data_IF_940835014803
#
_entry.id   IF_940835014803
#
_cell.length_a   1.000
_cell.length_b   1.000
_cell.length_c   1.000
_cell.angle_alpha   90.00
_cell.angle_beta   90.00
_cell.angle_gamma   90.00
#
_symmetry.space_group_name_H-M   'P 1'
#
loop_
_entity.id
_entity.type
_entity.pdbx_description
1 polymer ?
#
# COMPACT_ATOMS: atom_id res chain seq x y z
N UNK A 1 -44.22 43.29 1.69
CA UNK A 1 -42.86 42.66 1.05
C UNK A 1 -42.77 42.92 -0.18
N UNK A 2 -41.69 43.11 -0.15
CA UNK A 2 -40.65 43.54 -1.20
C UNK A 2 -39.55 42.68 -1.79
N UNK A 3 -39.46 42.38 -2.93
CA UNK A 3 -38.43 41.56 -3.34
C UNK A 3 -37.13 42.47 -3.71
N UNK A 4 -36.18 41.91 -3.17
CA UNK A 4 -35.06 43.17 -3.56
C UNK A 4 -34.51 42.94 -4.97
N UNK A 5 -34.23 44.11 -5.42
CA UNK A 5 -33.54 44.43 -6.94
C UNK A 5 -31.94 44.03 -6.61
N UNK A 6 -31.20 42.76 -7.16
CA UNK A 6 -29.48 42.34 -7.02
C UNK A 6 -29.22 43.00 -8.13
N UNK A 7 -28.39 44.27 -8.42
CA UNK A 7 -27.46 44.90 -9.22
C UNK A 7 -26.01 44.09 -9.82
N UNK A 8 -26.01 43.17 -10.82
CA UNK A 8 -24.86 42.85 -11.18
C UNK A 8 -23.71 44.01 -11.76
N UNK A 9 -22.72 44.10 -10.63
CA UNK A 9 -21.59 44.75 -11.32
C UNK A 9 -20.44 44.07 -12.39
N UNK A 10 -20.32 44.35 -13.32
CA UNK A 10 -19.89 44.40 -14.67
C UNK A 10 -18.14 44.18 -13.73
N UNK A 11 -17.50 43.81 -14.68
CA UNK A 11 -15.86 43.49 -14.03
C UNK A 11 -15.18 43.71 -15.52
N UNK A 12 -14.29 44.44 -15.24
CA UNK A 12 -13.42 44.64 -16.73
C UNK A 12 -12.61 43.84 -16.50
N UNK A 13 -12.74 43.73 -18.27
CA UNK A 13 -11.56 43.08 -18.43
C UNK A 13 -9.87 43.11 -19.14
N UNK A 14 -9.11 43.86 -18.32
CA UNK A 14 -8.26 44.23 -19.30
C UNK A 14 -7.19 45.13 -18.02
N UNK A 15 -5.77 43.61 -17.64
CA UNK A 15 -4.30 43.72 -17.00
C UNK A 15 -3.67 42.73 -17.64
N UNK A 16 -3.57 42.86 -19.01
CA UNK A 16 -1.84 42.40 -19.74
C UNK A 16 -1.00 42.67 -18.32
N UNK A 17 -0.66 41.91 -17.67
CA UNK A 17 0.85 41.84 -16.82
C UNK A 17 1.54 40.46 -17.71
N UNK A 18 2.52 40.97 -18.28
CA UNK A 18 3.92 40.62 -19.07
C UNK A 18 5.16 40.10 -17.67
N UNK A 19 4.93 39.01 -16.84
CA UNK A 19 5.90 38.64 -16.96
C UNK A 19 7.52 38.11 -17.26
N UNK A 20 8.13 39.03 -17.05
CA UNK A 20 9.40 39.24 -17.97
C UNK A 20 10.10 37.72 -16.95
N UNK A 21 10.63 37.02 -17.98
CA UNK A 21 11.12 35.54 -17.36
C UNK A 21 12.94 36.12 -17.28
N UNK A 22 12.48 35.72 -15.62
CA UNK A 22 13.98 36.19 -14.91
C UNK A 22 14.53 34.63 -15.08
N UNK A 23 15.75 34.77 -15.82
CA UNK A 23 16.64 33.42 -15.75
C UNK A 23 17.08 32.94 -14.47
N UNK A 24 16.23 32.15 -13.97
CA UNK A 24 16.83 31.78 -11.90
C UNK A 24 18.00 30.61 -12.45
N UNK A 25 19.64 30.90 -12.45
CA UNK A 25 20.23 30.02 -12.61
C UNK A 25 20.04 29.22 -11.55
N UNK A 26 19.81 27.90 -11.93
CA UNK A 26 19.67 26.50 -11.00
C UNK A 26 20.72 25.50 -10.91
N UNK A 27 22.00 26.85 -10.54
CA UNK A 27 23.32 25.95 -9.93
C UNK A 27 22.99 25.23 -8.83
N UNK A 28 22.80 24.07 -8.54
CA UNK A 28 22.00 23.32 -7.73
C UNK A 28 23.30 22.09 -7.33
N UNK A 29 24.25 22.62 -6.23
CA UNK A 29 24.78 21.81 -6.13
C UNK A 29 24.70 19.99 -6.34
N UNK A 30 25.65 19.27 -7.02
CA UNK A 30 25.25 17.70 -7.42
C UNK A 30 25.42 16.53 -6.36
N UNK A 31 25.46 17.07 -5.27
CA UNK A 31 25.57 16.39 -3.75
C UNK A 31 24.32 16.37 -3.38
N UNK A 32 23.75 17.69 -3.53
CA UNK A 32 22.68 18.30 -2.06
C UNK A 32 21.61 18.08 -2.86
N UNK A 33 21.46 17.47 -4.07
CA UNK A 33 20.28 16.86 -5.27
C UNK A 33 19.71 15.45 -4.88
N UNK A 34 20.71 14.71 -4.41
CA UNK A 34 21.09 13.38 -4.08
C UNK A 34 20.02 12.55 -2.75
N UNK A 35 20.53 13.62 -1.88
CA UNK A 35 19.67 13.75 -0.19
C UNK A 35 18.30 14.44 -0.69
N UNK A 36 17.85 15.39 -1.61
CA UNK A 36 16.77 15.94 -1.30
C UNK A 36 15.75 14.54 -2.07
N UNK A 37 15.86 13.27 -2.13
CA UNK A 37 14.93 12.44 -2.82
C UNK A 37 14.71 11.40 -1.55
N UNK A 38 15.07 11.72 -0.18
CA UNK A 38 14.33 10.60 0.87
C UNK A 38 13.52 12.04 1.56
N UNK A 39 12.64 11.49 1.98
CA UNK A 39 11.31 12.72 2.90
C UNK A 39 12.10 13.35 4.04
N UNK A 40 11.97 14.43 4.23
CA UNK A 40 12.38 15.49 5.43
C UNK A 40 12.49 14.59 6.43
N UNK A 41 11.10 14.20 6.70
CA UNK A 41 10.87 13.78 8.20
C UNK A 41 11.51 12.52 8.51
N UNK A 42 12.21 11.86 7.46
CA UNK A 42 12.95 10.60 7.46
C UNK A 42 14.31 11.05 8.36
N UNK A 43 15.32 12.21 7.01
CA UNK A 43 16.65 12.90 8.12
C UNK A 43 16.29 13.50 9.11
N UNK A 44 15.14 14.52 9.37
CA UNK A 44 15.25 15.12 10.81
C UNK A 44 14.83 14.26 11.71
N UNK A 45 14.03 13.35 11.97
CA UNK A 45 13.69 12.48 12.58
C UNK A 45 14.90 11.29 13.16
N UNK A 46 15.95 10.90 12.09
CA UNK A 46 16.53 10.28 12.26
C UNK A 46 15.96 8.78 12.78
N UNK A 47 14.93 8.43 11.36
CA UNK A 47 14.29 7.49 11.05
C UNK A 47 14.89 6.02 10.61
N UNK A 48 15.36 4.88 11.36
CA UNK A 48 16.02 3.66 10.74
C UNK A 48 15.28 3.16 9.83
N UNK A 49 16.19 3.74 8.43
CA UNK A 49 14.53 3.21 7.01
C UNK A 49 15.67 1.58 7.09
N UNK A 50 15.09 0.91 5.88
CA UNK A 50 15.35 -0.73 6.15
C UNK A 50 16.58 -0.45 4.92
N UNK A 51 17.66 -1.11 5.09
CA UNK A 51 18.91 -1.04 3.84
C UNK A 51 18.59 -1.34 2.64
N UNK A 52 18.47 -2.69 2.77
CA UNK A 52 17.94 -3.17 1.71
C UNK A 52 16.81 -2.59 0.40
N UNK A 53 15.71 -2.42 0.82
CA UNK A 53 14.81 -1.20 0.33
C UNK A 53 15.25 -0.01 0.22
N UNK A 54 16.40 0.52 1.06
CA UNK A 54 16.59 1.95 0.68
C UNK A 54 17.95 1.77 -0.66
N UNK A 55 18.33 0.37 -0.79
CA UNK A 55 19.18 0.29 -2.05
C UNK A 55 18.63 0.33 -3.43
N UNK A 56 17.18 -0.80 -3.15
CA UNK A 56 16.44 -1.01 -4.31
C UNK A 56 15.57 0.57 -4.73
N UNK A 57 15.37 1.67 -3.47
CA UNK A 57 14.76 2.42 -3.62
C UNK A 57 16.05 3.69 -4.67
N UNK A 58 17.02 3.62 -4.29
CA UNK A 58 18.30 4.27 -4.82
C UNK A 58 18.43 3.94 -6.21
N UNK A 59 18.41 3.07 -6.21
CA UNK A 59 18.54 1.76 -7.47
C UNK A 59 17.56 2.90 -8.83
N UNK A 60 16.36 2.40 -8.02
CA UNK A 60 15.58 2.79 -9.50
C UNK A 60 15.45 4.38 -9.54
N UNK A 61 16.03 4.76 -8.55
CA UNK A 61 16.00 6.82 -8.84
C UNK A 61 17.24 7.29 -9.62
N UNK A 62 18.37 6.50 -9.43
CA UNK A 62 19.77 6.61 -9.82
C UNK A 62 19.22 6.79 -11.79
N UNK A 63 18.55 5.62 -12.00
CA UNK A 63 17.97 5.39 -13.20
C UNK A 63 16.89 6.33 -14.49
N UNK A 64 16.64 7.40 -13.54
CA UNK A 64 15.28 8.19 -13.81
C UNK A 64 16.01 9.82 -13.93
N UNK A 65 16.12 10.22 -14.92
CA UNK A 65 16.49 11.85 -14.56
C UNK A 65 15.04 12.96 -14.25
N UNK A 66 15.31 13.38 -13.46
CA UNK A 66 14.26 14.26 -12.76
C UNK A 66 13.20 14.90 -13.00
N UNK A 67 13.48 15.45 -13.50
CA UNK A 67 12.38 15.97 -15.09
C UNK A 67 11.28 15.05 -16.03
N UNK A 68 11.81 13.79 -16.28
CA UNK A 68 11.42 13.34 -16.75
C UNK A 68 10.66 12.06 -15.36
N UNK A 69 11.35 11.77 -14.80
CA UNK A 69 10.95 11.19 -13.10
C UNK A 69 9.55 11.45 -12.50
N UNK A 70 9.31 12.59 -12.44
CA UNK A 70 7.97 13.36 -12.12
C UNK A 70 6.81 12.81 -12.83
N UNK A 71 7.20 13.47 -13.93
CA UNK A 71 5.63 12.77 -15.05
C UNK A 71 5.63 11.22 -14.93
N UNK A 72 7.06 10.46 -15.14
CA UNK A 72 6.53 8.83 -15.85
C UNK A 72 6.22 8.11 -14.10
N UNK A 73 6.79 8.49 -13.05
CA UNK A 73 6.21 8.13 -11.80
C UNK A 73 4.26 8.40 -11.42
N UNK A 74 3.87 9.58 -12.08
CA UNK A 74 2.97 9.29 -11.61
C UNK A 74 1.88 8.29 -12.48
N UNK A 75 2.54 7.89 -14.13
CA UNK A 75 2.42 6.55 -14.78
C UNK A 75 3.25 4.93 -14.19
N UNK A 76 3.96 5.34 -13.43
CA UNK A 76 4.86 4.22 -13.45
C UNK A 76 4.43 3.44 -11.46
N UNK A 77 4.66 1.92 -11.80
CA UNK A 77 4.48 0.90 -10.94
C UNK A 77 5.38 1.24 -9.63
N UNK A 78 6.25 1.79 -9.52
CA UNK A 78 6.60 1.84 -8.24
C UNK A 78 6.19 2.84 -7.25
N UNK A 79 4.90 3.51 -6.89
CA UNK A 79 3.70 4.15 -6.50
C UNK A 79 4.55 3.67 -4.39
N UNK A 80 4.68 2.61 -4.16
CA UNK A 80 4.66 2.70 -2.44
C UNK A 80 6.25 3.01 -1.97
N UNK A 81 6.93 2.89 -2.77
CA UNK A 81 8.35 3.31 -2.30
C UNK A 81 8.59 4.79 -2.17
N UNK A 82 7.56 5.30 -3.36
CA UNK A 82 7.62 6.75 -3.49
C UNK A 82 7.09 7.21 -2.36
N UNK A 83 5.77 6.80 -1.17
CA UNK A 83 5.05 6.92 -0.36
C UNK A 83 5.79 6.83 0.81
N UNK A 84 6.32 5.75 0.58
CA UNK A 84 7.38 5.48 2.25
C UNK A 84 9.03 6.28 2.35
N UNK A 85 9.72 6.21 1.34
CA UNK A 85 10.99 6.86 1.45
C UNK A 85 11.03 8.03 0.72
N UNK A 86 10.24 8.71 -0.19
CA UNK A 86 10.40 9.69 -0.79
C UNK A 86 9.38 10.90 -0.44
N UNK A 87 10.04 11.84 -0.90
CA UNK A 87 9.36 13.36 -0.84
C UNK A 87 7.84 13.38 -0.27
N UNK A 88 6.77 12.90 -0.72
CA UNK A 88 5.20 12.54 -0.56
C UNK A 88 5.12 12.04 0.95
N UNK A 89 6.14 11.50 1.46
CA UNK A 89 6.23 10.35 2.49
C UNK A 89 5.50 11.55 3.87
N UNK A 90 5.87 12.97 3.73
CA UNK A 90 5.35 13.77 4.50
C UNK A 90 4.10 14.05 4.59
N UNK A 91 3.79 13.65 3.37
CA UNK A 91 2.11 14.19 3.25
C UNK A 91 1.30 12.97 3.62
N UNK A 92 2.15 12.13 3.61
CA UNK A 92 1.32 10.68 4.01
C UNK A 92 1.25 9.70 4.94
N UNK A 93 2.19 10.42 6.50
CA UNK A 93 2.37 9.46 7.21
C UNK A 93 1.84 8.43 7.83
N UNK A 94 2.63 7.40 8.37
CA UNK A 94 1.99 6.40 8.96
C UNK A 94 2.11 6.45 10.52
N UNK A 95 0.78 5.78 11.44
CA UNK A 95 2.20 5.36 12.77
C UNK A 95 3.06 4.09 12.14
N UNK A 96 4.20 4.45 12.99
CA UNK A 96 5.50 3.63 13.35
C UNK A 96 5.10 1.65 13.05
N UNK A 97 4.43 1.37 13.78
CA UNK A 97 4.10 0.10 13.45
C UNK A 97 3.28 -0.32 11.98
N UNK A 98 2.62 0.79 11.83
CA UNK A 98 2.42 0.34 10.26
C UNK A 98 3.24 0.63 8.91
N UNK A 99 4.21 1.41 9.36
CA UNK A 99 5.43 1.88 8.24
C UNK A 99 6.71 0.58 8.69
N UNK A 100 6.60 0.06 9.47
CA UNK A 100 7.07 -0.97 9.64
C UNK A 100 6.61 -2.18 9.16
N UNK A 101 5.98 -1.96 9.30
CA UNK A 101 4.88 -3.29 8.45
C UNK A 101 4.60 -3.44 7.15
N UNK A 102 4.81 -2.08 6.40
CA UNK A 102 4.45 -1.33 4.90
C UNK A 102 6.18 -1.82 4.65
N UNK A 103 7.16 -1.42 5.23
CA UNK A 103 8.21 -1.78 4.91
C UNK A 103 8.48 -3.49 5.20
N UNK A 104 8.37 -4.29 6.06
CA UNK A 104 8.57 -5.80 5.37
C UNK A 104 7.88 -6.25 4.76
N UNK A 105 6.44 -6.14 4.19
CA UNK A 105 5.95 -6.26 2.99
C UNK A 105 6.73 -6.12 1.64
N UNK A 106 7.06 -4.58 1.82
CA UNK A 106 7.93 -3.99 0.45
C UNK A 106 8.86 -4.72 0.49
N UNK A 107 9.68 -5.44 1.48
CA UNK A 107 10.97 -6.13 1.19
C UNK A 107 11.11 -7.39 0.86
N UNK A 108 10.03 -7.88 1.75
CA UNK A 108 9.39 -9.59 0.81
C UNK A 108 9.30 -9.24 -0.38
N UNK A 109 8.47 -8.45 -0.89
CA UNK A 109 8.19 -8.21 -2.46
C UNK A 109 9.28 -7.91 -3.33
N UNK A 110 10.41 -6.85 -2.62
CA UNK A 110 11.34 -6.26 -3.66
C UNK A 110 12.76 -7.54 -3.58
N UNK A 111 13.02 -7.60 -2.97
CA UNK A 111 13.97 -7.85 -2.48
C UNK A 111 14.01 -10.00 -2.52
N UNK A 112 13.02 -10.63 -2.23
CA UNK A 112 12.54 -11.65 -1.89
C UNK A 112 12.06 -12.42 -3.19
N UNK A 113 10.98 -11.89 -3.33
CA UNK A 113 10.39 -12.52 -4.09
C UNK A 113 10.18 -12.30 -5.64
N UNK A 114 10.32 -10.38 -6.10
CA UNK A 114 10.44 -10.02 -7.22
C UNK A 114 12.11 -10.71 -8.04
N UNK A 115 13.34 -10.79 -7.30
CA UNK A 115 14.10 -11.28 -7.66
C UNK A 115 14.14 -12.70 -7.82
N UNK A 116 13.58 -13.71 -7.66
CA UNK A 116 13.20 -15.27 -7.69
C UNK A 116 11.93 -15.27 -8.43
N UNK A 117 11.07 -14.57 -9.02
CA UNK A 117 9.72 -14.21 -10.03
C UNK A 117 10.78 -14.20 -11.64
N UNK A 118 11.66 -13.40 -11.15
CA UNK A 118 12.36 -13.14 -12.07
C UNK A 118 13.35 -14.07 -13.07
N UNK A 119 13.97 -14.89 -11.95
CA UNK A 119 14.88 -16.07 -12.13
C UNK A 119 13.86 -16.85 -12.48
N UNK A 120 12.71 -17.37 -12.43
CA UNK A 120 11.54 -18.31 -12.63
C UNK A 120 11.35 -18.29 -14.09
N UNK A 121 10.79 -17.26 -13.99
CA UNK A 121 10.65 -16.70 -15.77
C UNK A 121 11.57 -17.05 -16.83
N UNK A 122 13.04 -16.44 -16.32
CA UNK A 122 13.98 -16.76 -17.54
C UNK A 122 14.92 -18.39 -17.43
N UNK A 123 14.27 -19.10 -16.58
CA UNK A 123 14.81 -20.64 -16.59
C UNK A 123 13.61 -21.20 -17.67
N UNK A 124 12.31 -20.70 -17.35
CA UNK A 124 10.84 -21.62 -17.94
C UNK A 124 11.07 -21.66 -19.36
N UNK A 125 11.25 -21.71 -20.60
CA UNK A 125 10.96 -21.71 -21.75
C UNK A 125 9.86 -22.13 -22.41
N UNK A 126 9.34 -23.27 -21.36
CA UNK A 126 8.12 -22.92 -21.77
C UNK A 126 6.71 -22.22 -20.83
N UNK A 127 7.09 -21.59 -20.40
CA UNK A 127 6.34 -20.34 -20.44
C UNK A 127 5.90 -19.72 -22.00
N UNK A 128 6.31 -19.65 -23.08
CA UNK A 128 5.98 -19.01 -23.71
C UNK A 128 5.55 -20.12 -25.01
N UNK A 129 5.09 -21.15 -24.34
CA UNK A 129 4.27 -22.00 -25.76
C UNK A 129 2.38 -22.58 -24.92
N UNK A 130 2.76 -21.12 -23.70
CA UNK A 130 1.13 -21.37 -23.47
C UNK A 130 0.06 -20.17 -23.95
N UNK A 131 -0.40 -20.64 -25.28
CA UNK A 131 -0.31 -19.00 -25.89
C UNK A 131 -1.28 -18.20 -24.97
N UNK A 132 -2.42 -18.99 -24.58
CA UNK A 132 -3.87 -18.20 -23.73
C UNK A 132 -3.89 -18.08 -22.05
N UNK A 133 -3.55 -19.19 -21.61
CA UNK A 133 -3.11 -18.85 -20.27
C UNK A 133 -1.96 -17.88 -19.94
N UNK A 134 -0.81 -17.60 -20.74
CA UNK A 134 0.01 -16.56 -20.26
C UNK A 134 -0.67 -15.26 -20.48
N UNK A 135 -1.63 -15.09 -20.63
CA UNK A 135 -2.25 -13.44 -20.64
C UNK A 135 -3.23 -13.08 -18.88
N UNK A 136 -3.57 -14.41 -18.67
CA UNK A 136 -4.29 -14.29 -17.14
C UNK A 136 -2.68 -14.19 -16.36
N UNK A 137 -1.56 -14.77 -16.81
CA UNK A 137 -0.68 -15.49 -15.58
C UNK A 137 -0.02 -14.11 -15.64
N UNK A 138 0.45 -13.46 -17.25
CA UNK A 138 1.12 -11.99 -17.27
C UNK A 138 0.04 -11.08 -16.11
N UNK A 139 -1.39 -10.98 -16.37
CA UNK A 139 -2.16 -10.09 -15.95
C UNK A 139 -2.52 -10.28 -14.35
N UNK A 140 -2.37 -11.40 -13.75
CA UNK A 140 -3.20 -11.13 -12.27
C UNK A 140 -1.55 -11.73 -11.41
N UNK A 141 -0.37 -12.35 -12.09
CA UNK A 141 0.93 -12.14 -11.23
C UNK A 141 1.50 -10.91 -11.46
N UNK A 142 1.27 -9.51 -12.26
CA UNK A 142 1.70 -8.64 -11.79
C UNK A 142 2.22 -8.30 -10.68
N UNK A 143 3.65 -7.95 -9.96
CA UNK A 143 3.85 -7.30 -9.36
C UNK A 143 3.17 -6.42 -8.56
N UNK A 144 2.68 -5.49 -9.50
CA UNK A 144 1.74 -4.30 -9.39
C UNK A 144 0.53 -4.29 -8.35
N UNK A 145 -0.42 -4.95 -8.61
CA UNK A 145 -0.89 -5.12 -7.55
C UNK A 145 -0.07 -5.78 -6.05
N UNK A 146 0.59 -5.89 -5.59
CA UNK A 146 1.46 -6.31 -4.65
C UNK A 146 2.12 -4.65 -3.80
N UNK A 147 2.47 -4.07 -4.82
CA UNK A 147 3.03 -2.60 -4.95
C UNK A 147 1.65 -1.92 -4.54
N UNK A 148 0.92 -1.97 -4.65
CA UNK A 148 -0.21 -0.69 -5.31
C UNK A 148 -0.99 -0.53 -3.92
N UNK A 149 -0.99 -2.55 -3.37
CA UNK A 149 -2.11 -2.57 -1.87
C UNK A 149 -1.65 -1.38 -0.59
N UNK A 150 0.39 -1.30 -0.76
CA UNK A 150 0.60 -0.35 0.20
C UNK A 150 0.62 0.86 0.30
N UNK A 151 0.58 1.41 -0.99
CA UNK A 151 -0.20 2.95 -1.24
C UNK A 151 -1.28 2.79 -1.16
N UNK A 152 -2.53 2.46 -1.42
CA UNK A 152 -3.54 2.25 -0.94
C UNK A 152 -4.36 2.34 0.02
N UNK A 153 -3.26 1.42 0.62
CA UNK A 153 -3.64 1.05 2.62
C UNK A 153 -3.14 2.68 2.61
N UNK A 154 -1.71 3.42 2.70
CA UNK A 154 -1.44 3.93 3.43
C UNK A 154 -2.34 5.55 2.66
N UNK A 155 -2.83 6.03 1.62
CA UNK A 155 -3.81 6.94 0.84
C UNK A 155 -5.07 6.83 1.54
N UNK A 156 -5.35 5.57 2.14
CA UNK A 156 -6.59 5.31 2.76
C UNK A 156 -6.45 5.70 4.65
N UNK A 157 -5.42 5.51 5.64
CA UNK A 157 -4.98 5.44 6.42
C UNK A 157 -4.43 6.98 7.15
N UNK A 158 -3.54 7.67 6.13
CA UNK A 158 -2.76 8.50 6.34
C UNK A 158 -3.52 9.69 6.64
N UNK A 159 -4.32 9.83 5.91
CA UNK A 159 -5.72 11.17 6.39
C UNK A 159 -6.37 11.08 7.51
N UNK A 160 -6.40 9.85 8.25
CA UNK A 160 -7.38 9.13 9.32
C UNK A 160 -6.20 9.61 10.56
N UNK A 161 -4.95 8.77 10.39
CA UNK A 161 -3.59 9.17 11.37
C UNK A 161 -3.47 10.78 11.69
N UNK A 162 -3.29 10.94 10.45
CA UNK A 162 -2.66 13.16 10.42
C UNK A 162 -4.29 13.79 11.24
N UNK A 163 -5.08 13.37 11.59
CA UNK A 163 -6.73 13.70 11.90
C UNK A 163 -6.71 12.92 13.82
N UNK A 164 -5.78 11.82 13.85
CA UNK A 164 -6.02 11.69 15.11
C UNK A 164 -7.10 10.63 15.41
N UNK A 165 -7.60 10.30 14.01
CA UNK A 165 -8.90 9.45 13.83
C UNK A 165 -8.41 7.80 13.72
N UNK A 166 -6.96 7.52 13.22
CA UNK A 166 -7.18 6.07 13.35
C UNK A 166 -6.48 5.18 14.24
N UNK A 167 -7.64 4.42 14.92
CA UNK A 167 -7.41 3.53 16.19
C UNK A 167 -6.24 2.64 15.66
N UNK A 168 -5.37 1.84 17.29
CA UNK A 168 -4.81 1.22 17.14
C UNK A 168 -4.99 -0.39 16.53
N UNK A 169 -6.35 -0.57 16.86
CA UNK A 169 -6.32 -1.97 16.75
C UNK A 169 -7.18 -2.29 15.04
N UNK A 170 -7.18 -0.69 14.41
CA UNK A 170 -7.39 -0.97 12.59
C UNK A 170 -5.90 -1.10 12.54
N UNK A 171 -5.16 -0.41 12.74
CA UNK A 171 -3.63 -0.49 12.66
C UNK A 171 -2.90 -1.69 12.90
N UNK A 172 -3.71 -2.17 13.84
CA UNK A 172 -3.01 -3.61 14.19
C UNK A 172 -3.21 -4.48 12.96
N UNK A 173 -4.79 -4.69 12.67
CA UNK A 173 -5.44 -5.48 12.00
C UNK A 173 -4.90 -5.65 10.71
N UNK A 174 -4.29 -4.65 10.13
CA UNK A 174 -3.47 -3.79 9.15
C UNK A 174 -2.03 -4.60 8.85
N UNK A 175 -1.18 -4.47 9.81
CA UNK A 175 -0.15 -4.82 10.53
C UNK A 175 0.08 -6.75 10.09
N UNK A 176 -0.92 -7.20 10.71
CA UNK A 176 -1.25 -8.53 11.19
C UNK A 176 -1.39 -8.83 9.11
N UNK A 177 -2.39 -8.49 8.46
CA UNK A 177 -2.90 -8.83 7.25
C UNK A 177 -1.10 -9.07 6.61
N UNK A 178 -0.85 -7.91 6.59
CA UNK A 178 0.87 -7.48 6.15
C UNK A 178 1.57 -8.80 6.62
N UNK A 179 1.77 -9.20 7.63
CA UNK A 179 2.97 -10.35 8.13
C UNK A 179 2.59 -11.94 7.74
N UNK A 180 0.95 -12.03 7.77
CA UNK A 180 0.37 -13.21 7.08
C UNK A 180 0.69 -13.03 5.46
N UNK A 181 0.51 -12.31 4.79
CA UNK A 181 1.31 -12.11 3.28
C UNK A 181 2.58 -12.07 3.17
N UNK A 182 3.05 -11.77 4.09
CA UNK A 182 4.98 -11.86 4.12
C UNK A 182 4.94 -13.61 3.94
N UNK A 183 4.59 -13.53 4.95
CA UNK A 183 4.67 -15.70 5.45
C UNK A 183 4.78 -16.00 3.89
N UNK A 184 3.62 -15.71 3.75
CA UNK A 184 2.27 -16.70 2.41
C UNK A 184 3.97 -16.11 1.56
N UNK A 185 4.45 -14.95 1.16
CA UNK A 185 5.33 -15.24 -0.43
C UNK A 185 6.84 -15.97 0.55
N UNK A 186 7.10 -15.88 1.68
CA UNK A 186 8.03 -16.44 1.87
C UNK A 186 7.89 -18.21 1.80
N UNK A 187 6.79 -18.77 1.91
CA UNK A 187 6.50 -19.90 1.86
C UNK A 187 6.66 -20.48 0.61
N UNK A 188 5.65 -19.71 -0.13
CA UNK A 188 6.16 -19.81 -1.72
C UNK A 188 7.75 -19.60 -2.24
N UNK A 189 8.17 -18.69 -2.18
CA UNK A 189 9.83 -18.38 -2.56
C UNK A 189 10.17 -19.74 -2.29
N UNK A 190 9.77 -20.49 -1.10
CA UNK A 190 10.49 -21.65 0.15
C UNK A 190 10.53 -22.76 -0.51
N UNK A 191 9.15 -23.14 -0.89
CA UNK A 191 8.60 -24.08 -1.91
C UNK A 191 8.71 -24.41 -2.88
N UNK A 192 9.31 -23.04 -3.73
CA UNK A 192 9.90 -23.02 -5.18
C UNK A 192 10.74 -23.37 -5.32
N UNK A 193 11.79 -23.74 -4.12
CA UNK A 193 12.81 -24.57 -4.34
C UNK A 193 12.62 -25.81 -5.21
N UNK A 194 11.68 -26.82 -5.07
CA UNK A 194 11.07 -27.44 -6.24
C UNK A 194 10.09 -27.33 -7.17
N UNK A 195 9.42 -28.00 -7.93
CA UNK A 195 8.64 -27.85 -9.04
C UNK A 195 7.70 -27.12 -8.76
N UNK A 196 7.30 -25.83 -9.23
CA UNK A 196 5.37 -25.70 -8.92
C UNK A 196 4.82 -26.03 -9.88
N UNK A 197 3.08 -26.14 -9.31
CA UNK A 197 2.72 -26.69 -10.13
C UNK A 197 1.68 -25.53 -10.38
N UNK A 198 1.16 -25.64 -11.26
CA UNK A 198 -0.53 -25.01 -12.12
C UNK A 198 -1.02 -24.78 -10.80
N UNK A 199 -1.28 -25.38 -9.72
CA UNK A 199 -2.50 -25.03 -8.72
C UNK A 199 -1.61 -24.33 -7.72
N UNK A 200 -0.90 -24.21 -7.25
CA UNK A 200 0.14 -23.37 -6.25
C UNK A 200 0.28 -21.95 -6.76
N UNK A 201 0.02 -21.70 -8.32
CA UNK A 201 -0.31 -20.20 -9.20
C UNK A 201 -1.89 -19.93 -9.14
N UNK A 202 -2.39 -20.94 -8.78
CA UNK A 202 -4.03 -20.56 -9.04
C UNK A 202 -4.45 -19.83 -7.73
N UNK A 203 -3.92 -20.86 -6.72
CA UNK A 203 -3.62 -20.62 -4.85
C UNK A 203 -3.41 -19.43 -4.90
N UNK A 204 -1.82 -19.06 -4.68
CA UNK A 204 -1.47 -17.70 -4.78
C UNK A 204 -2.22 -16.51 -5.22
N UNK A 205 -2.85 -16.38 -6.44
CA UNK A 205 -3.80 -15.81 -7.11
C UNK A 205 -4.90 -15.47 -6.32
N UNK A 206 -5.61 -16.43 -5.78
CA UNK A 206 -6.75 -16.49 -5.11
C UNK A 206 -6.45 -15.60 -3.64
N UNK A 207 -5.36 -16.18 -2.93
CA UNK A 207 -4.97 -15.47 -2.11
C UNK A 207 -4.64 -14.07 -2.13
N UNK A 208 -4.11 -13.63 -3.34
CA UNK A 208 -4.37 -12.10 -3.54
C UNK A 208 -5.44 -11.56 -3.40
N UNK A 209 -6.35 -12.11 -4.45
CA UNK A 209 -7.60 -11.46 -4.36
C UNK A 209 -8.49 -11.48 -2.69
N UNK A 210 -8.31 -12.44 -1.84
CA UNK A 210 -8.11 -12.79 -0.40
C UNK A 210 -7.37 -10.92 0.01
N UNK A 211 -6.49 -11.24 0.02
CA UNK A 211 -5.70 -9.92 0.64
C UNK A 211 -6.10 -8.58 0.30
N UNK A 212 -6.36 -8.30 -1.13
CA UNK A 212 -7.15 -6.93 -1.49
C UNK A 212 -8.53 -6.85 -0.83
N UNK A 213 -9.13 -7.46 -0.40
CA UNK A 213 -10.45 -7.54 -0.13
C UNK A 213 -10.33 -7.19 1.52
N UNK A 214 -9.43 -8.22 2.09
CA UNK A 214 -9.06 -7.87 3.55
C UNK A 214 -8.87 -6.37 3.96
N UNK A 215 -7.68 -6.25 3.30
CA UNK A 215 -7.28 -5.05 3.39
C UNK A 215 -8.35 -3.22 2.82
N UNK A 216 -9.05 -3.70 2.19
CA UNK A 216 -9.98 -2.93 1.91
C UNK A 216 -11.29 -2.61 2.99
N UNK A 217 -11.47 -3.81 3.51
CA UNK A 217 -12.27 -3.82 4.64
C UNK A 217 -11.78 -3.38 6.03
N UNK A 218 -10.48 -3.92 6.14
CA UNK A 218 -10.01 -2.95 7.24
C UNK A 218 -9.54 -1.74 7.22
N UNK A 219 -9.63 -1.33 6.02
CA UNK A 219 -9.39 0.32 5.90
C UNK A 219 -10.81 1.07 5.66
N UNK A 220 -11.86 0.31 5.55
CA UNK A 220 -12.85 1.30 5.54
C UNK A 220 -13.55 1.07 7.01
N UNK A 221 -13.42 -0.03 8.06
CA UNK A 221 -13.97 -0.24 8.98
C UNK A 221 -14.47 1.42 9.93
N UNK A 222 -15.56 1.07 10.67
CA UNK A 222 -15.33 1.90 11.62
C UNK A 222 -15.68 2.00 13.10
N UNK A 223 -15.97 0.61 13.26
CA UNK A 223 -16.53 0.05 14.34
C UNK A 223 -15.74 -0.70 15.09
N UNK A 224 -15.19 0.14 16.09
CA UNK A 224 -14.31 0.30 17.30
C UNK A 224 -14.75 -1.36 17.76
N UNK A 225 -16.17 -1.72 17.83
CA UNK A 225 -16.26 -2.92 18.52
C UNK A 225 -16.16 -3.87 17.89
N UNK A 226 -16.53 -4.08 16.25
CA UNK A 226 -15.73 -4.98 15.84
C UNK A 226 -14.30 -5.10 14.93
N UNK A 227 -13.51 -3.94 15.09
CA UNK A 227 -12.15 -3.84 14.97
C UNK A 227 -11.73 -5.10 15.99
N UNK A 228 -12.09 -4.53 17.31
CA UNK A 228 -11.81 -5.57 18.26
C UNK A 228 -12.08 -7.27 18.62
N UNK A 229 -13.35 -7.39 18.10
CA UNK A 229 -13.64 -8.70 18.08
C UNK A 229 -12.64 -9.17 16.68
N UNK A 230 -12.40 -8.41 15.42
CA UNK A 230 -11.63 -9.32 14.67
C UNK A 230 -10.60 -9.49 14.82
N UNK A 231 -9.90 -8.51 15.50
CA UNK A 231 -8.31 -8.89 16.27
C UNK A 231 -8.55 -9.77 16.98
N UNK A 232 -9.24 -9.92 17.96
CA UNK A 232 -9.32 -11.54 18.66
C UNK A 232 -9.45 -12.38 17.93
N UNK A 233 -10.20 -12.53 16.89
CA UNK A 233 -9.99 -13.25 15.97
C UNK A 233 -8.42 -13.88 14.59
N UNK A 234 -8.38 -13.02 14.95
CA UNK A 234 -6.59 -12.92 14.29
C UNK A 234 -5.68 -12.99 15.08
N UNK A 235 -6.26 -12.55 16.08
CA UNK A 235 -4.84 -13.43 17.69
C UNK A 235 -4.89 -14.46 17.95
N UNK A 236 -6.02 -15.24 18.03
CA UNK A 236 -6.52 -16.59 18.86
C UNK A 236 -6.93 -17.45 17.51
N UNK A 237 -5.87 -18.30 17.22
CA UNK A 237 -5.49 -19.15 16.44
C UNK A 237 -7.24 -20.27 15.58
N UNK A 238 -8.35 -19.40 15.49
CA UNK A 238 -9.23 -19.92 14.41
C UNK A 238 -10.77 -19.89 15.28
N UNK A 239 -10.49 -19.91 16.81
CA UNK A 239 -11.52 -19.34 17.66
C UNK A 239 -11.91 -18.44 19.25
N UNK A 240 -12.31 -17.28 18.64
CA UNK A 240 -12.53 -16.44 19.90
C UNK A 240 -13.41 -16.57 20.66
N UNK A 241 -13.12 -17.77 21.46
CA UNK A 241 -14.36 -18.10 22.36
C UNK A 241 -15.19 -17.02 23.19
N UNK A 242 -14.87 -16.11 23.47
CA UNK A 242 -16.06 -14.62 24.07
C UNK A 242 -16.27 -14.04 23.37
N UNK A 243 -16.60 -14.01 21.81
CA UNK A 243 -17.43 -13.92 20.96
C UNK A 243 -17.84 -15.05 20.08
N UNK A 244 -17.80 -16.11 20.58
CA UNK A 244 -18.53 -17.51 20.55
C UNK A 244 -20.02 -17.98 21.42
N UNK A 245 -18.84 -17.90 22.41
CA UNK A 245 -20.25 -17.64 23.96
C UNK A 245 -20.84 -16.29 23.80
N UNK A 246 -20.29 -14.93 23.21
CA UNK A 246 -21.15 -14.07 23.03
C UNK A 246 -22.00 -13.95 21.85
N UNK A 247 -22.48 -14.59 21.12
CA UNK A 247 -23.01 -15.05 20.36
C UNK A 247 -24.12 -16.06 20.41
N UNK A 248 -23.29 -17.32 21.10
CA UNK A 248 -24.46 -17.96 21.38
C UNK A 248 -25.39 -17.51 22.13
N UNK A 249 -24.84 -17.02 23.68
CA UNK A 249 -25.73 -16.09 24.60
C UNK A 249 -27.08 -15.14 23.91
N UNK A 250 -26.40 -15.02 22.94
CA UNK A 250 -27.13 -14.08 22.15
C UNK A 250 -28.13 -14.30 21.58
N UNK A 251 -28.02 -15.37 20.64
CA UNK A 251 -28.68 -16.28 20.17
C UNK A 251 -30.29 -16.93 20.37
N UNK A 252 -29.71 -17.81 21.78
CA UNK A 252 -30.37 -18.54 22.78
C UNK A 252 -31.05 -17.40 23.75
N UNK A 253 -31.09 -16.08 23.84
CA UNK A 253 -31.64 -14.96 24.60
C UNK A 253 -32.65 -14.51 23.41
N UNK A 254 -32.57 -14.84 22.41
CA UNK A 254 -33.59 -13.97 21.41
C UNK A 254 -35.06 -14.90 21.40
N UNK A 255 -35.47 -14.27 21.32
CA UNK A 255 -37.19 -14.17 21.45
C UNK A 255 -38.01 -15.71 20.95
N UNK A 256 -37.47 -16.14 19.07
CA UNK A 256 -37.97 -17.05 18.80
C UNK A 256 -37.14 -18.45 19.00
N UNK A 257 -36.24 -18.46 19.86
CA UNK A 257 -35.88 -19.44 20.79
C UNK A 257 -36.28 -19.86 21.79
N UNK A 258 -36.70 -18.87 22.40
CA UNK A 258 -37.33 -18.87 23.73
C UNK A 258 -38.52 -19.98 23.75
N UNK A 259 -39.51 -20.03 22.55
CA UNK A 259 -40.33 -20.66 22.24
C UNK A 259 -40.62 -22.58 22.17
N UNK A 260 -40.12 -23.09 23.81
CA UNK A 260 -40.20 -24.51 23.95
C UNK A 260 -41.16 -24.69 25.09
#
# INVERSE_FOLDING_TARGET
>A
MNPGNFTMLEADPESILTCSEAQVSTNIPDSQSREALLANSHIENGTPLNPDLLSVWKKIWKGLRWEAAKEEMTERKDISLYFLYGPDFDSFPLPKSLFSASEELLRAIYCEWKPYFRSLIADRQEFQDVAEPGVLFREHMRITPFEQIVHSVQAELSPRYCCGLLREEQAMIVCRIYQRKVDILRLYTEKAAGEWRREDFTMLGLEMSILCTALRIACIMRSERFEKVLLGYILEEGVFEAVVEGVERASLSHPKYLQV
#
